data_IF_395088814795
#
_entry.id   IF_395088814795
#
_cell.length_a   1.000
_cell.length_b   1.000
_cell.length_c   1.000
_cell.angle_alpha   90.00
_cell.angle_beta   90.00
_cell.angle_gamma   90.00
#
_symmetry.space_group_name_H-M   'P 1'
#
loop_
_entity.id
_entity.type
_entity.pdbx_description
1 polymer ?
#
# COMPACT_ATOMS: atom_id res chain seq x y z
N UNK A 1 12.57 10.75 -30.23
CA UNK A 1 11.67 10.44 -30.38
C UNK A 1 10.94 9.51 -29.45
N UNK A 2 10.99 10.32 -28.25
CA UNK A 2 9.75 10.70 -27.78
C UNK A 2 8.44 10.01 -27.71
N UNK A 3 8.23 9.45 -26.34
CA UNK A 3 7.33 8.63 -26.18
C UNK A 3 7.52 8.38 -24.52
N UNK A 4 7.51 9.26 -23.83
CA UNK A 4 6.85 8.89 -22.24
C UNK A 4 5.21 8.74 -22.50
N UNK A 5 4.56 8.34 -22.24
CA UNK A 5 2.97 7.99 -22.61
C UNK A 5 2.76 6.98 -20.98
N UNK A 6 3.30 7.96 -19.81
CA UNK A 6 2.34 7.55 -19.06
C UNK A 6 1.42 7.94 -18.79
N UNK A 7 0.45 7.43 -18.24
CA UNK A 7 -1.08 7.31 -17.72
C UNK A 7 -2.61 7.54 -18.76
N UNK A 8 -3.12 6.28 -18.80
CA UNK A 8 -4.43 6.74 -18.69
C UNK A 8 -4.86 6.09 -17.42
N UNK A 9 -4.19 7.04 -16.42
CA UNK A 9 -5.31 7.35 -15.05
C UNK A 9 -4.31 6.16 -14.49
N UNK A 10 -4.80 4.51 -14.71
CA UNK A 10 -5.01 3.25 -14.21
C UNK A 10 -5.33 2.25 -14.90
N UNK A 11 -5.32 2.13 -16.39
CA UNK A 11 -5.69 1.66 -17.16
C UNK A 11 -6.71 0.32 -16.98
N UNK A 12 -7.85 1.29 -15.86
CA UNK A 12 -8.78 0.04 -15.40
C UNK A 12 -8.46 -0.51 -13.70
N UNK A 13 -7.83 0.21 -13.04
CA UNK A 13 -7.91 0.08 -11.56
C UNK A 13 -7.06 -1.20 -11.05
N UNK A 14 -7.41 -2.53 -11.97
CA UNK A 14 -7.25 -3.60 -12.05
C UNK A 14 -7.81 -4.40 -12.89
N UNK A 15 -6.45 -5.31 -13.57
CA UNK A 15 -6.52 -5.96 -14.44
C UNK A 15 -5.27 -6.05 -16.10
N UNK A 16 -4.82 -6.84 -16.16
CA UNK A 16 -5.10 -8.05 -16.13
C UNK A 16 -4.00 -8.77 -16.13
N UNK A 17 -4.00 -10.48 -15.67
CA UNK A 17 -3.22 -11.73 -15.70
C UNK A 17 -1.87 -11.62 -15.51
N UNK A 18 -1.53 -12.92 -14.36
CA UNK A 18 -1.97 -14.52 -14.13
C UNK A 18 -1.48 -15.03 -12.75
N UNK A 19 -1.76 -13.91 -11.94
CA UNK A 19 -2.24 -14.39 -10.25
C UNK A 19 -3.24 -13.81 -9.66
N UNK A 20 -4.32 -14.47 -9.11
CA UNK A 20 -5.17 -14.32 -8.76
C UNK A 20 -5.69 -13.26 -7.37
N UNK A 21 -4.55 -12.79 -6.93
CA UNK A 21 -4.26 -12.18 -5.87
C UNK A 21 -3.77 -10.98 -5.82
N UNK A 22 -2.91 -10.55 -6.90
CA UNK A 22 -1.88 -9.19 -7.34
C UNK A 22 -2.91 -8.80 -7.71
N UNK A 23 -3.89 -8.04 -8.56
CA UNK A 23 -5.13 -7.26 -9.23
C UNK A 23 -5.15 -5.86 -8.84
N UNK A 24 -4.68 -5.65 -7.55
CA UNK A 24 -4.73 -4.67 -6.74
C UNK A 24 -3.94 -4.12 -5.76
N UNK A 25 -2.36 -4.84 -6.22
CA UNK A 25 -1.43 -4.07 -5.62
C UNK A 25 -0.47 -2.61 -6.66
N UNK A 26 -0.64 -1.55 -5.66
CA UNK A 26 0.27 -0.77 -6.50
C UNK A 26 2.22 -0.81 -6.09
N UNK A 27 3.04 -0.69 -7.04
CA UNK A 27 4.29 -0.49 -6.55
C UNK A 27 4.44 0.93 -6.64
N UNK A 28 5.28 1.03 -4.90
CA UNK A 28 5.73 1.63 -4.92
C UNK A 28 7.36 1.73 -4.88
N UNK A 29 8.11 0.82 -4.36
CA UNK A 29 9.24 0.55 -4.50
C UNK A 29 9.67 -0.88 -4.77
N UNK A 30 10.21 -1.00 -6.10
CA UNK A 30 10.26 -2.06 -6.85
C UNK A 30 10.90 -3.16 -5.81
N UNK A 31 10.27 -4.28 -5.58
CA UNK A 31 10.90 -5.43 -5.16
C UNK A 31 10.48 -5.41 -3.63
N UNK A 32 10.23 -4.16 -2.73
CA UNK A 32 10.73 -3.44 -1.64
C UNK A 32 8.93 -2.97 -1.10
N UNK A 33 7.91 -2.73 -1.97
CA UNK A 33 6.72 -1.84 -0.97
C UNK A 33 5.95 -1.27 -2.27
N UNK A 34 5.03 -2.45 -1.91
CA UNK A 34 3.72 -2.56 -2.52
C UNK A 34 2.47 -1.93 -1.08
N UNK A 35 1.15 -1.07 -2.12
CA UNK A 35 -0.02 -0.89 -1.57
C UNK A 35 -0.58 -1.81 -2.44
N UNK A 36 -1.89 -2.39 -1.53
CA UNK A 36 -2.62 -3.67 -1.72
C UNK A 36 -3.89 -3.16 -1.11
N UNK A 37 -4.97 -3.20 -1.86
CA UNK A 37 -6.20 -3.12 -1.59
C UNK A 37 -6.94 -4.31 -1.59
N UNK A 38 -7.62 -5.29 0.12
CA UNK A 38 -7.90 -6.64 -0.22
C UNK A 38 -9.17 -6.39 0.41
N UNK A 39 -9.98 -7.43 0.52
CA UNK A 39 -11.14 -7.37 1.19
C UNK A 39 -11.11 -8.06 2.56
N UNK A 40 -9.36 -9.08 2.92
CA UNK A 40 -9.22 -9.61 3.63
C UNK A 40 -7.68 -9.80 3.55
N UNK A 41 -7.64 -9.82 5.40
CA UNK A 41 -6.26 -9.61 5.76
C UNK A 41 -5.39 -11.08 4.86
N UNK A 42 -4.38 -10.70 4.15
CA UNK A 42 -3.54 -12.39 3.64
C UNK A 42 -3.04 -12.22 4.54
N UNK A 43 -2.65 -13.78 4.42
CA UNK A 43 -1.18 -14.40 5.04
C UNK A 43 -0.33 -13.76 4.31
N UNK A 44 0.69 -13.96 5.49
CA UNK A 44 2.44 -13.24 4.87
C UNK A 44 3.30 -14.60 4.20
N UNK A 45 3.71 -14.13 3.66
CA UNK A 45 4.63 -15.51 3.08
C UNK A 45 5.83 -15.61 3.78
N UNK A 46 7.49 -16.07 3.42
CA UNK A 46 8.36 -16.06 3.62
C UNK A 46 9.20 -15.26 3.25
N UNK A 47 8.39 -14.46 1.59
CA UNK A 47 8.99 -13.45 0.85
C UNK A 47 8.45 -12.07 1.16
N UNK A 48 7.02 -12.55 1.46
CA UNK A 48 5.84 -11.06 1.29
C UNK A 48 5.31 -10.99 2.60
N UNK A 49 5.83 -9.82 3.36
CA UNK A 49 5.17 -9.58 4.65
C UNK A 49 4.26 -8.52 4.65
N UNK A 50 2.72 -8.88 4.77
CA UNK A 50 1.75 -7.83 4.32
C UNK A 50 1.35 -7.20 6.27
N UNK A 51 0.90 -5.91 5.82
CA UNK A 51 0.26 -5.31 7.19
C UNK A 51 -0.26 -4.09 6.43
N UNK A 52 -1.70 -3.87 7.82
CA UNK A 52 -2.38 -2.67 7.48
C UNK A 52 -2.58 -1.74 8.74
N UNK A 53 -2.81 -0.86 8.39
CA UNK A 53 -2.83 0.57 9.65
C UNK A 53 -4.64 0.66 10.11
N UNK A 54 -5.32 0.16 9.23
CA UNK A 54 -6.60 0.39 9.50
C UNK A 54 -7.31 0.26 11.45
N UNK A 55 -6.96 -0.30 12.05
CA UNK A 55 -7.21 -0.95 13.31
C UNK A 55 -6.56 0.31 14.21
N UNK A 56 -5.15 1.03 13.71
CA UNK A 56 -4.36 1.59 14.19
C UNK A 56 -4.32 3.16 14.42
N UNK A 57 -4.68 3.55 12.69
CA UNK A 57 -4.95 5.07 12.47
C UNK A 57 -6.44 5.47 12.08
N UNK A 58 -6.96 5.71 13.32
CA UNK A 58 -8.77 5.85 13.12
C UNK A 58 -8.99 7.05 13.21
N UNK A 59 -9.17 7.54 11.77
CA UNK A 59 -9.96 9.11 11.52
C UNK A 59 -10.95 9.34 12.78
N UNK A 60 -11.03 10.16 13.48
CA UNK A 60 -12.56 10.79 14.21
C UNK A 60 -12.89 11.61 13.20
N UNK A 61 -14.21 11.23 12.70
CA UNK A 61 -15.21 11.98 11.58
C UNK A 61 -16.26 13.39 12.65
N UNK A 62 -15.81 14.44 12.14
CA UNK A 62 -17.32 14.83 12.61
C UNK A 62 -18.76 15.06 12.07
N UNK A 63 -18.91 14.67 10.92
CA UNK A 63 -20.01 14.30 10.50
C UNK A 63 -19.47 12.74 9.62
N UNK A 64 -20.22 13.18 8.13
CA UNK A 64 -20.02 11.79 7.40
C UNK A 64 -18.08 11.81 6.42
N UNK A 65 -17.27 12.94 6.82
CA UNK A 65 -16.33 13.02 6.75
C UNK A 65 -15.35 11.44 7.22
N UNK A 66 -14.55 10.82 6.14
CA UNK A 66 -13.87 10.15 6.33
C UNK A 66 -12.22 10.52 6.00
N UNK A 67 -11.63 11.47 6.18
CA UNK A 67 -10.39 11.98 5.91
C UNK A 67 -10.02 13.55 5.46
N UNK A 68 -8.83 13.22 5.38
CA UNK A 68 -7.38 12.67 5.21
C UNK A 68 -6.81 12.56 6.68
N UNK A 69 -5.93 11.12 7.53
CA UNK A 69 -5.43 11.57 8.34
C UNK A 69 -4.67 12.81 9.01
N UNK A 70 -4.39 13.11 9.86
CA UNK A 70 -3.88 14.13 10.80
C UNK A 70 -2.24 14.28 10.01
N UNK A 71 -2.05 14.59 10.50
CA UNK A 71 -0.13 15.26 10.04
C UNK A 71 0.44 14.09 11.38
N UNK A 72 -0.45 14.10 12.75
CA UNK A 72 0.52 12.88 14.21
C UNK A 72 0.08 11.55 13.55
N UNK A 73 -0.54 11.07 12.80
CA UNK A 73 -1.01 9.63 12.03
C UNK A 73 0.01 10.08 10.84
N UNK A 74 -0.03 10.74 10.23
CA UNK A 74 1.32 10.52 8.86
C UNK A 74 2.45 10.24 9.76
N UNK A 75 2.88 10.65 10.21
CA UNK A 75 4.54 10.89 11.06
C UNK A 75 4.51 9.45 11.77
N UNK A 76 3.63 9.09 12.40
CA UNK A 76 3.78 7.25 13.29
C UNK A 76 3.88 6.70 11.98
N UNK A 77 2.67 6.70 10.89
CA UNK A 77 3.27 5.88 9.49
C UNK A 77 4.51 5.89 8.90
N UNK A 78 4.68 6.68 8.65
CA UNK A 78 6.55 7.03 8.76
C UNK A 78 7.35 6.21 8.92
N UNK A 79 7.26 6.51 10.00
CA UNK A 79 8.14 5.74 11.45
C UNK A 79 7.69 4.64 11.25
N UNK A 80 6.73 3.99 11.66
CA UNK A 80 6.75 2.44 11.28
C UNK A 80 7.15 1.95 10.10
N UNK A 81 6.82 2.31 8.89
CA UNK A 81 6.90 1.75 7.49
C UNK A 81 8.70 1.58 7.54
N UNK A 82 9.31 3.05 7.96
CA UNK A 82 10.84 3.00 7.51
C UNK A 82 11.16 1.82 8.68
N UNK A 83 10.74 1.64 10.11
CA UNK A 83 11.12 0.16 10.80
C UNK A 83 11.03 -0.77 9.80
N UNK A 84 10.69 -0.97 9.16
CA UNK A 84 9.93 -2.17 8.65
C UNK A 84 11.02 -2.41 7.42
N UNK A 85 11.36 -1.74 6.20
CA UNK A 85 11.73 -1.41 5.26
C UNK A 85 13.46 -1.83 5.70
N UNK A 86 13.81 -1.35 7.01
CA UNK A 86 15.29 -1.41 7.57
C UNK A 86 15.43 -2.83 7.51
N UNK A 87 14.55 -3.60 8.70
CA UNK A 87 14.72 -4.94 8.65
C UNK A 87 14.61 -6.11 7.92
N UNK A 88 14.29 -5.49 6.24
CA UNK A 88 14.41 -6.19 5.23
C UNK A 88 16.04 -6.26 4.61
N UNK A 89 16.69 -6.27 5.31
CA UNK A 89 18.27 -6.60 5.02
C UNK A 89 18.67 -7.51 6.19
N UNK A 90 17.97 -9.03 6.05
CA UNK A 90 18.68 -10.21 5.83
C UNK A 90 18.07 -11.38 5.51
N UNK A 91 19.40 -12.38 4.98
CA UNK A 91 18.76 -13.27 4.32
C UNK A 91 18.02 -13.23 2.85
#
# INVERSE_FOLDING_TARGET
>A
MEGVRHSPVLSALFGMTEDSETLGAAQLIKERLYFATLRSKPKSTANTHYFCTDDEFIYENFYSDFGPLNLAMLYRYCCKLNKKLKVSFCC
#
